data_IF_108246621491
#
_entry.id   IF_108246621491
#
_cell.length_a   1.000
_cell.length_b   1.000
_cell.length_c   1.000
_cell.angle_alpha   90.00
_cell.angle_beta   90.00
_cell.angle_gamma   90.00
#
_symmetry.space_group_name_H-M   'P 1'
#
loop_
_entity.id
_entity.type
_entity.pdbx_description
1 polymer ?
#
# COMPACT_ATOMS: atom_id res chain seq x y z
N UNK A 1 13.59 -16.28 -8.43
CA UNK A 1 11.74 -16.46 -8.94
C UNK A 1 11.35 -16.34 -7.31
N UNK A 2 10.08 -15.51 -6.82
CA UNK A 2 9.53 -15.82 -5.23
C UNK A 2 8.42 -16.66 -5.40
N UNK A 3 8.55 -17.31 -5.30
CA UNK A 3 7.27 -18.42 -4.36
C UNK A 3 6.05 -17.59 -4.13
N UNK A 4 4.55 -17.57 -4.46
CA UNK A 4 3.33 -16.80 -3.42
C UNK A 4 2.63 -17.69 -3.48
N UNK A 5 2.00 -17.51 -2.47
CA UNK A 5 0.80 -18.25 -2.68
C UNK A 5 -0.24 -17.35 -2.02
N UNK A 6 -1.75 -17.23 -2.13
CA UNK A 6 -2.40 -16.89 -1.41
C UNK A 6 -2.56 -17.19 -0.30
N UNK A 7 -3.78 -16.60 0.90
CA UNK A 7 -3.85 -16.94 1.88
C UNK A 7 -5.05 -17.66 1.82
N UNK A 8 -5.20 -19.24 2.44
CA UNK A 8 -6.28 -19.82 2.18
C UNK A 8 -7.79 -19.41 2.66
N UNK A 9 -7.79 -18.49 3.61
CA UNK A 9 -8.94 -17.99 3.93
C UNK A 9 -8.88 -16.49 4.52
N UNK A 10 -9.46 -15.23 3.64
CA UNK A 10 -9.29 -13.89 3.73
C UNK A 10 -10.50 -13.48 4.53
N UNK A 11 -10.73 -12.97 5.37
CA UNK A 11 -11.14 -11.99 6.09
C UNK A 11 -10.86 -10.82 6.06
N UNK A 12 -11.69 -9.29 6.26
CA UNK A 12 -10.82 -8.21 5.73
C UNK A 12 -9.86 -8.04 7.05
N UNK A 13 -8.95 -7.23 7.05
CA UNK A 13 -7.93 -7.45 7.80
C UNK A 13 -8.55 -6.51 9.68
N UNK A 14 -9.72 -5.72 9.15
CA UNK A 14 -10.59 -4.84 10.82
C UNK A 14 -9.98 -3.50 10.61
N UNK A 15 -8.89 -2.88 9.56
CA UNK A 15 -8.48 -1.30 9.49
C UNK A 15 -9.97 -0.29 9.49
N UNK A 16 -10.73 -0.57 8.62
CA UNK A 16 -12.31 0.13 8.30
C UNK A 16 -13.09 -0.07 9.72
N UNK A 17 -12.94 -1.31 10.33
CA UNK A 17 -13.60 -1.16 11.49
C UNK A 17 -12.88 -0.72 12.73
N UNK A 18 -11.46 -0.18 12.66
CA UNK A 18 -10.50 0.15 14.23
C UNK A 18 -10.56 2.09 13.77
N UNK A 19 -10.84 2.15 12.08
CA UNK A 19 -11.04 3.66 11.84
C UNK A 19 -12.81 4.07 12.64
N UNK A 20 -13.33 3.12 12.63
CA UNK A 20 -14.66 3.66 13.33
C UNK A 20 -14.84 3.23 14.73
N UNK A 21 -13.98 3.09 15.50
CA UNK A 21 -14.13 2.76 16.33
C UNK A 21 -14.84 1.35 16.94
N UNK A 22 -14.90 0.63 16.31
CA UNK A 22 -15.83 -0.61 16.46
C UNK A 22 -14.25 -1.81 16.76
N UNK A 23 -14.33 -1.85 17.78
CA UNK A 23 -13.20 -2.71 18.38
C UNK A 23 -13.26 -4.25 18.60
N UNK A 24 -14.75 -4.54 18.94
CA UNK A 24 -15.33 -5.63 18.84
C UNK A 24 -15.31 -6.04 17.38
N UNK A 25 -15.47 -5.86 16.62
CA UNK A 25 -15.19 -6.20 15.07
C UNK A 25 -13.80 -6.61 14.70
N UNK A 26 -13.39 -5.36 15.38
CA UNK A 26 -11.15 -5.72 14.89
C UNK A 26 -10.86 -6.88 15.66
N UNK A 27 -11.31 -7.43 16.83
CA UNK A 27 -11.17 -8.52 17.67
C UNK A 27 -11.54 -9.61 16.72
N UNK A 28 -12.85 -9.86 16.37
CA UNK A 28 -13.39 -10.82 15.60
C UNK A 28 -12.81 -10.90 13.95
N UNK A 29 -11.84 -10.06 13.68
CA UNK A 29 -11.18 -10.05 12.79
C UNK A 29 -9.68 -10.37 12.95
N UNK A 30 -9.05 -9.97 13.96
CA UNK A 30 -8.05 -10.62 14.53
C UNK A 30 -8.04 -11.91 14.80
N UNK A 31 -9.14 -12.71 15.66
CA UNK A 31 -9.51 -13.90 15.78
C UNK A 31 -9.41 -15.26 14.69
N UNK A 32 -10.39 -14.11 13.29
CA UNK A 32 -10.23 -14.77 12.67
C UNK A 32 -9.07 -15.38 11.18
N UNK A 33 -8.26 -13.94 11.28
CA UNK A 33 -7.01 -14.02 10.82
C UNK A 33 -5.22 -14.73 11.62
N UNK A 34 -5.41 -14.00 12.42
CA UNK A 34 -4.11 -14.24 13.01
C UNK A 34 -3.67 -15.71 13.16
N UNK A 35 -4.97 -16.56 13.44
CA UNK A 35 -4.33 -18.10 13.24
C UNK A 35 -4.38 -18.48 12.39
N UNK A 36 -4.79 -18.25 11.15
CA UNK A 36 -4.22 -18.37 9.84
C UNK A 36 -2.93 -18.18 9.56
N UNK A 37 -2.86 -16.36 9.50
CA UNK A 37 -0.81 -16.13 9.18
C UNK A 37 -0.17 -16.59 10.17
N UNK A 38 -0.07 -16.92 11.15
CA UNK A 38 0.75 -17.07 11.90
C UNK A 38 0.70 -18.60 11.99
N UNK A 39 -0.32 -19.92 11.08
CA UNK A 39 0.36 -20.98 10.64
C UNK A 39 1.34 -21.22 9.33
N UNK A 40 1.34 -20.14 8.74
CA UNK A 40 1.95 -19.64 7.27
C UNK A 40 3.27 -19.42 8.08
N UNK A 41 3.21 -18.09 8.83
CA UNK A 41 4.37 -17.97 9.25
C UNK A 41 5.27 -19.32 9.89
N UNK A 42 4.97 -20.10 10.62
CA UNK A 42 5.68 -21.15 11.19
C UNK A 42 5.59 -22.47 9.91
N UNK A 43 5.31 -22.09 8.61
CA UNK A 43 5.59 -23.10 7.61
C UNK A 43 6.64 -22.05 6.41
N UNK A 44 6.87 -21.36 6.75
CA UNK A 44 8.23 -20.16 6.40
C UNK A 44 8.15 -18.91 5.54
N UNK A 45 6.78 -18.96 5.21
CA UNK A 45 6.30 -17.79 4.77
C UNK A 45 6.39 -16.19 5.44
N UNK A 46 7.31 -15.24 4.42
CA UNK A 46 7.02 -14.17 4.84
C UNK A 46 5.65 -13.09 4.10
N UNK A 47 4.67 -12.49 4.67
CA UNK A 47 3.35 -12.36 4.54
C UNK A 47 3.76 -10.97 4.00
N UNK A 48 2.87 -10.65 2.61
CA UNK A 48 2.74 -9.34 2.32
C UNK A 48 1.11 -8.69 2.03
N UNK A 49 0.69 -7.87 1.94
CA UNK A 49 -0.77 -7.07 1.62
C UNK A 49 -0.39 -6.00 0.60
N UNK A 50 -0.83 -6.42 -0.80
CA UNK A 50 -0.81 -4.74 -1.70
C UNK A 50 -1.50 -3.27 -1.21
N UNK A 51 -2.51 -3.50 0.06
CA UNK A 51 -2.94 -2.92 0.06
C UNK A 51 -2.10 -2.10 1.95
N UNK A 52 -1.50 -0.82 2.16
CA UNK A 52 -1.29 -0.48 2.82
C UNK A 52 -1.55 -0.50 4.32
N UNK A 53 -3.01 0.10 4.61
CA UNK A 53 -3.83 -0.52 5.95
C UNK A 53 -3.83 -1.65 6.22
N UNK A 54 -4.02 -2.85 5.36
CA UNK A 54 -3.91 -4.18 5.97
C UNK A 54 -2.26 -4.25 6.79
N UNK A 55 -1.21 -3.52 5.52
CA UNK A 55 -0.11 -4.23 6.21
C UNK A 55 0.22 -3.44 7.82
N UNK A 56 -0.48 -2.00 7.89
CA UNK A 56 -0.25 -1.04 9.17
C UNK A 56 -0.69 -1.39 10.06
N UNK A 57 -2.30 -2.66 10.00
CA UNK A 57 -2.91 -3.76 10.54
C UNK A 57 -2.45 -4.59 11.54
N UNK A 58 -1.51 -5.05 10.78
CA UNK A 58 -0.69 -6.65 11.09
C UNK A 58 0.60 -5.78 11.60
N UNK A 59 1.75 -4.95 11.19
CA UNK A 59 2.87 -4.37 12.11
C UNK A 59 2.63 -3.88 12.97
N UNK A 60 1.38 -3.18 13.25
CA UNK A 60 1.75 -1.45 14.13
C UNK A 60 0.09 -1.72 15.04
N UNK A 61 -1.00 -1.87 14.84
CA UNK A 61 -2.69 -1.47 14.92
C UNK A 61 -2.85 -2.95 15.80
N UNK A 62 -2.67 -4.02 15.90
CA UNK A 62 -3.27 -5.20 16.36
C UNK A 62 -2.21 -5.13 17.51
N UNK A 63 -0.71 -5.38 17.21
CA UNK A 63 0.17 -5.08 18.30
C UNK A 63 0.38 -4.14 19.71
N UNK A 64 0.14 -2.83 19.00
CA UNK A 64 -0.35 -2.30 19.77
C UNK A 64 -1.53 -2.28 20.79
N UNK A 65 -2.80 -3.41 20.43
CA UNK A 65 -3.66 -3.26 21.53
C UNK A 65 -3.78 -4.73 21.75
N UNK A 66 -2.86 -5.69 21.43
CA UNK A 66 -2.65 -7.34 22.07
C UNK A 66 -1.12 -6.97 21.58
N UNK A 67 -0.43 -6.81 22.81
CA UNK A 67 1.29 -6.60 22.73
C UNK A 67 1.66 -7.94 23.32
N UNK A 68 0.75 -8.72 24.11
CA UNK A 68 1.18 -9.97 24.66
C UNK A 68 0.85 -11.17 23.32
N UNK A 69 -0.11 -10.93 23.20
CA UNK A 69 -0.43 -12.15 22.21
C UNK A 69 0.90 -12.29 21.08
N UNK A 70 1.45 -13.99 21.76
CA UNK A 70 2.72 -13.98 20.87
C UNK A 70 2.21 -14.58 19.04
N UNK A 71 0.85 -14.73 18.74
CA UNK A 71 0.73 -14.98 17.47
C UNK A 71 0.64 -14.05 16.51
N UNK A 72 0.02 -12.79 17.65
CA UNK A 72 0.28 -11.43 17.20
C UNK A 72 1.01 -10.87 16.56
N UNK A 73 2.45 -11.33 17.54
CA UNK A 73 3.86 -10.50 17.81
C UNK A 73 4.64 -11.52 16.80
N UNK A 74 4.06 -12.65 16.40
CA UNK A 74 4.97 -14.14 15.10
C UNK A 74 4.28 -13.30 13.66
N UNK A 75 2.95 -12.94 13.60
CA UNK A 75 2.54 -12.16 12.44
C UNK A 75 3.39 -10.72 11.81
N UNK A 76 3.57 -10.12 12.85
CA UNK A 76 3.46 -8.43 13.28
C UNK A 76 5.23 -9.07 12.20
N UNK A 77 6.11 -9.56 12.64
CA UNK A 77 7.45 -10.19 12.54
C UNK A 77 7.86 -10.51 11.09
N UNK A 78 7.04 -11.15 10.42
CA UNK A 78 6.91 -12.06 9.38
C UNK A 78 6.39 -10.87 8.42
N UNK A 79 5.57 -9.64 8.67
CA UNK A 79 4.73 -8.90 7.98
C UNK A 79 5.41 -7.64 6.85
N UNK A 80 5.67 -7.58 6.01
CA UNK A 80 6.14 -6.61 4.81
C UNK A 80 5.03 -5.80 4.34
N UNK A 81 5.26 -4.55 3.89
CA UNK A 81 4.72 -3.54 2.52
C UNK A 81 5.44 -4.96 1.51
N UNK A 82 5.09 -4.46 0.10
CA UNK A 82 5.51 -5.38 -0.95
C UNK A 82 6.39 -5.07 -1.67
N UNK A 83 6.93 -3.38 -1.71
CA UNK A 83 7.86 -3.13 -2.01
C UNK A 83 9.10 -2.79 -0.98
N UNK A 84 8.80 -2.59 0.54
CA UNK A 84 9.65 -2.94 1.57
C UNK A 84 10.27 -4.44 1.54
N UNK A 85 9.52 -5.19 0.64
CA UNK A 85 10.21 -6.95 0.66
C UNK A 85 10.93 -7.10 -0.48
N UNK A 86 10.66 -6.23 -1.51
CA UNK A 86 11.32 -6.33 -2.51
C UNK A 86 12.69 -5.51 -2.48
N UNK A 87 12.35 -4.42 -1.74
CA UNK A 87 13.62 -3.81 -1.05
C UNK A 87 14.70 -4.02 -0.27
N UNK A 88 14.45 -5.25 0.69
CA UNK A 88 15.12 -6.12 1.38
C UNK A 88 16.07 -6.98 0.17
N UNK A 89 15.30 -8.03 -0.40
CA UNK A 89 15.87 -8.54 -1.87
C UNK A 89 16.32 -7.69 -2.80
N UNK A 90 16.13 -6.84 -3.03
CA UNK A 90 17.59 -6.01 -3.80
C UNK A 90 19.09 -5.90 -3.18
N UNK A 91 18.82 -5.62 -1.45
CA UNK A 91 19.92 -5.35 -1.28
C UNK A 91 20.21 -6.65 -0.70
N UNK A 92 19.75 -7.62 -1.06
CA UNK A 92 20.56 -8.83 -0.79
C UNK A 92 21.55 -9.36 -2.20
N UNK A 93 21.17 -8.70 -3.22
CA UNK A 93 21.06 -9.62 -4.59
C UNK A 93 20.31 -10.41 -5.15
N UNK A 94 19.03 -10.11 -4.84
CA UNK A 94 18.40 -11.27 -4.99
C UNK A 94 17.21 -10.87 -5.48
N UNK A 95 16.58 -10.18 -5.86
CA UNK A 95 15.93 -8.80 -6.42
C UNK A 95 16.85 -9.03 -8.42
N UNK A 96 15.20 -9.43 -9.11
CA UNK A 96 16.27 -9.40 -10.65
C UNK A 96 16.45 -8.05 -10.98
N UNK A 97 17.00 -6.97 -11.15
CA UNK A 97 17.01 -5.98 -11.88
C UNK A 97 17.25 -5.45 -13.58
N UNK A 98 17.01 -6.53 -14.24
CA UNK A 98 16.59 -6.51 -15.97
C UNK A 98 15.19 -6.44 -16.19
N UNK A 99 15.04 -4.96 -16.19
CA UNK A 99 14.63 -4.72 -16.89
C UNK A 99 14.40 -4.21 -18.30
N UNK A 100 12.93 -5.00 -18.86
CA UNK A 100 12.56 -4.70 -20.35
C UNK A 100 12.01 -3.18 -20.95
N UNK A 101 11.54 -2.58 -19.98
CA UNK A 101 10.96 -1.29 -20.60
C UNK A 101 10.95 -0.61 -19.56
N UNK A 102 11.49 0.97 -19.87
CA UNK A 102 11.15 2.24 -18.66
C UNK A 102 9.90 2.66 -18.53
N UNK A 103 9.56 3.43 -17.79
CA UNK A 103 8.22 4.08 -17.29
C UNK A 103 8.21 5.29 -17.29
N UNK A 104 9.16 6.11 -17.88
CA UNK A 104 8.94 7.48 -18.07
C UNK A 104 9.08 8.26 -16.93
N UNK A 105 7.89 9.25 -16.63
CA UNK A 105 7.69 9.83 -15.55
C UNK A 105 6.62 9.47 -14.82
N UNK A 106 6.69 9.40 -13.55
CA UNK A 106 5.65 8.77 -12.52
C UNK A 106 5.29 9.65 -11.23
N UNK A 107 4.38 10.41 -11.63
CA UNK A 107 3.68 10.77 -10.18
C UNK A 107 3.16 9.93 -8.93
N UNK A 108 3.52 9.89 -8.27
CA UNK A 108 3.40 9.00 -7.15
C UNK A 108 3.14 9.71 -5.73
N UNK A 109 1.75 9.13 -5.45
CA UNK A 109 0.73 9.64 -4.41
C UNK A 109 1.26 8.86 -3.27
N UNK A 110 2.05 9.14 -2.11
CA UNK A 110 2.08 8.33 -1.01
C UNK A 110 1.30 8.25 -0.14
N UNK A 111 1.00 7.38 0.16
CA UNK A 111 -0.83 6.90 1.12
C UNK A 111 0.29 6.44 2.74
N UNK A 112 -1.04 7.33 3.08
CA UNK A 112 -0.75 7.88 4.97
C UNK A 112 -0.50 6.63 5.56
N UNK A 113 -1.05 5.70 5.45
CA UNK A 113 -0.79 4.46 6.21
C UNK A 113 0.41 3.45 6.06
N UNK A 114 1.31 4.27 4.41
CA UNK A 114 2.17 3.59 4.51
C UNK A 114 3.25 4.38 5.31
N UNK A 115 3.31 6.01 5.08
CA UNK A 115 4.31 7.10 6.00
C UNK A 115 4.04 6.66 7.41
N UNK A 116 2.98 6.70 7.90
CA UNK A 116 2.83 5.69 9.30
C UNK A 116 3.74 4.48 9.88
N UNK A 117 3.90 3.42 8.60
CA UNK A 117 4.92 2.43 9.20
C UNK A 117 6.37 2.64 8.65
N UNK A 118 6.80 4.11 8.49
CA UNK A 118 8.18 4.82 8.59
C UNK A 118 9.18 3.84 8.08
N UNK A 119 8.41 3.12 6.92
CA UNK A 119 9.82 2.30 5.85
C UNK A 119 10.51 3.05 5.18
N UNK A 120 9.83 4.67 4.93
CA UNK A 120 10.36 5.32 3.54
C UNK A 120 9.45 5.24 2.62
N UNK A 121 9.91 5.81 1.09
CA UNK A 121 9.16 5.91 -0.11
C UNK A 121 9.49 4.40 -0.99
N UNK A 122 9.27 3.46 -0.14
CA UNK A 122 9.95 2.26 -0.84
C UNK A 122 9.43 1.85 -2.41
N UNK A 123 8.34 1.70 -2.40
CA UNK A 123 7.67 2.02 -4.50
C UNK A 123 8.56 3.21 -4.98
N UNK A 124 8.74 4.05 -4.62
CA UNK A 124 9.97 5.04 -5.11
C UNK A 124 11.24 4.96 -5.44
N UNK A 125 12.05 3.88 -4.50
CA UNK A 125 12.92 3.42 -4.69
C UNK A 125 13.54 2.47 -4.98
N UNK A 126 12.54 1.78 -5.79
CA UNK A 126 12.88 0.19 -6.46
C UNK A 126 12.10 0.53 -7.78
N UNK A 127 11.34 1.42 -7.98
CA UNK A 127 10.43 2.05 -9.93
C UNK A 127 12.01 2.92 -10.25
N UNK A 128 13.15 3.27 -9.03
CA UNK A 128 13.86 4.22 -9.49
C UNK A 128 14.97 3.37 -9.85
N UNK A 129 14.94 2.39 -9.75
CA UNK A 129 15.86 1.49 -10.32
C UNK A 129 15.54 0.63 -11.91
N UNK A 130 14.55 1.44 -12.16
CA UNK A 130 14.25 0.87 -13.78
C UNK A 130 14.50 1.91 -14.47
N UNK A 131 16.15 1.70 -15.73
CA UNK A 131 16.54 2.68 -16.35
C UNK A 131 15.16 4.19 -17.11
N UNK A 132 15.52 5.11 -17.17
CA UNK A 132 15.08 6.18 -17.85
C UNK A 132 13.49 6.14 -17.78
N UNK A 133 13.78 6.11 -15.85
CA UNK A 133 12.23 6.34 -15.00
C UNK A 133 12.41 7.51 -13.98
N UNK A 134 11.60 8.38 -13.76
CA UNK A 134 11.41 9.79 -12.69
C UNK A 134 10.96 9.61 -12.05
N UNK A 135 10.72 8.86 -10.71
CA UNK A 135 9.35 9.22 -9.42
C UNK A 135 9.00 10.26 -8.99
N UNK A 136 8.19 11.11 -9.14
CA UNK A 136 8.09 12.08 -8.60
C UNK A 136 7.05 11.93 -7.25
N UNK A 137 7.53 11.80 -6.20
CA UNK A 137 6.88 11.34 -4.29
C UNK A 137 6.16 13.00 -4.02
N UNK A 138 4.51 12.51 -4.02
CA UNK A 138 3.60 13.46 -3.25
C UNK A 138 3.35 13.17 -2.51
N UNK A 139 4.01 13.62 -1.07
CA UNK A 139 3.65 13.25 0.20
C UNK A 139 2.57 14.08 0.96
N UNK A 140 1.20 13.97 0.16
CA UNK A 140 0.14 14.74 0.71
C UNK A 140 -0.75 14.11 0.80
N UNK A 141 -1.67 14.20 1.66
CA UNK A 141 -3.13 13.39 1.82
C UNK A 141 -3.83 13.33 0.75
N UNK A 142 -4.40 12.23 0.19
CA UNK A 142 -5.58 12.09 -0.79
C UNK A 142 -6.49 12.81 -0.18
N UNK A 143 -7.29 12.64 0.94
CA UNK A 143 -8.38 13.04 1.58
C UNK A 143 -9.66 11.82 1.47
N UNK A 144 -8.70 10.95 0.76
CA UNK A 144 -10.07 9.39 0.98
C UNK A 144 -10.14 9.28 2.16
N UNK A 145 -9.59 9.07 3.37
CA UNK A 145 -9.95 8.03 4.42
C UNK A 145 -10.74 7.28 4.66
N UNK A 146 -11.20 6.13 3.78
CA UNK A 146 -12.70 5.04 3.62
C UNK A 146 -13.46 5.83 3.26
N UNK A 147 -14.47 5.17 3.98
CA UNK A 147 -15.78 6.05 4.13
C UNK A 147 -15.78 7.39 4.33
N UNK A 148 -15.02 8.23 4.93
CA UNK A 148 -15.24 9.81 4.85
C UNK A 148 -15.60 9.88 3.47
N UNK A 149 -14.18 10.19 2.57
CA UNK A 149 -14.37 10.37 1.33
C UNK A 149 -15.95 9.64 0.33
N UNK A 150 -16.56 8.67 0.54
CA UNK A 150 -17.71 8.44 -0.41
C UNK A 150 -18.79 8.69 0.60
N UNK A 151 -18.98 9.34 1.52
CA UNK A 151 -20.30 9.88 2.39
C UNK A 151 -20.48 11.27 1.83
N UNK A 152 -22.04 11.42 1.37
CA UNK A 152 -22.71 12.35 1.11
C UNK A 152 -21.98 13.92 1.63
N UNK A 153 -22.36 13.92 3.05
CA UNK A 153 -21.99 15.11 3.98
C UNK A 153 -20.73 14.96 4.01
N UNK A 154 -19.34 14.75 3.42
CA UNK A 154 -17.99 14.50 4.17
C UNK A 154 -17.20 14.95 2.91
N UNK A 155 -18.02 14.40 1.51
CA UNK A 155 -17.01 14.07 -0.23
C UNK A 155 -16.74 15.41 -0.64
N UNK A 156 -17.14 16.60 -0.36
CA UNK A 156 -17.21 18.18 -0.79
C UNK A 156 -15.35 18.23 -0.11
N UNK A 157 -15.38 18.37 1.39
CA UNK A 157 -14.34 18.08 2.23
C UNK A 157 -13.09 17.58 1.44
N UNK A 158 -13.43 16.22 1.12
CA UNK A 158 -12.55 14.90 0.69
C UNK A 158 -11.65 15.54 -0.55
N UNK A 159 -12.77 15.80 -1.17
CA UNK A 159 -12.41 16.47 -2.79
C UNK A 159 -11.47 17.74 -2.18
N UNK A 160 -12.07 18.55 -0.94
CA UNK A 160 -11.29 19.90 -1.12
C UNK A 160 -9.60 19.38 -0.29
N UNK A 161 -9.53 18.11 -0.04
CA UNK A 161 -7.93 17.81 0.79
C UNK A 161 -7.17 17.25 -0.23
N UNK A 162 -7.94 16.24 -1.65
CA UNK A 162 -7.14 15.85 -2.56
C UNK A 162 -7.09 17.04 -3.29
N UNK A 163 -7.32 17.69 -3.80
CA UNK A 163 -7.46 18.48 -5.06
C UNK A 163 -5.88 19.47 -4.72
N UNK A 164 -5.21 20.14 -3.94
CA UNK A 164 -3.83 19.97 -4.47
C UNK A 164 -2.76 18.73 -4.66
N UNK A 165 -3.14 17.95 -4.48
CA UNK A 165 -2.29 16.23 -4.82
C UNK A 165 -2.96 16.78 -6.62
N UNK A 166 -4.11 16.52 -6.61
CA UNK A 166 -4.42 16.26 -8.36
C UNK A 166 -4.00 17.64 -9.04
N UNK A 167 -3.93 18.93 -8.54
CA UNK A 167 -3.09 19.81 -9.40
C UNK A 167 -1.82 19.83 -9.56
N UNK A 168 -0.93 19.11 -8.59
CA UNK A 168 0.39 18.76 -8.71
C UNK A 168 0.50 17.83 -9.65
N UNK A 169 -0.61 16.91 -9.86
CA UNK A 169 -0.28 15.95 -10.92
C UNK A 169 -0.56 15.82 -12.33
N UNK A 170 -1.39 17.21 -12.27
CA UNK A 170 -2.07 17.95 -13.38
C UNK A 170 -1.23 18.64 -14.37
N UNK A 171 -0.28 19.12 -13.49
CA UNK A 171 0.76 20.34 -13.72
C UNK A 171 2.15 19.72 -13.88
N UNK A 172 2.29 18.64 -13.65
CA UNK A 172 3.42 17.42 -13.73
C UNK A 172 3.21 16.70 -15.41
N UNK A 173 2.10 16.51 -15.78
CA UNK A 173 1.48 15.83 -17.17
C UNK A 173 2.52 14.43 -16.80
N UNK A 174 2.29 13.61 -16.04
CA UNK A 174 3.00 12.41 -15.87
C UNK A 174 2.64 11.60 -16.94
N UNK A 175 3.77 10.49 -17.34
CA UNK A 175 3.19 9.31 -18.56
C UNK A 175 2.21 8.09 -17.01
N UNK A 176 2.78 8.28 -15.67
CA UNK A 176 1.85 7.40 -14.88
C UNK A 176 1.43 8.14 -13.81
N UNK A 177 0.24 7.96 -13.21
CA UNK A 177 -0.14 8.35 -11.57
C UNK A 177 -0.19 6.90 -10.98
N UNK A 178 0.46 7.04 -9.87
CA UNK A 178 0.46 5.74 -8.97
C UNK A 178 -0.02 6.07 -7.79
N UNK A 179 -0.44 5.53 -6.92
CA UNK A 179 0.26 5.10 -5.33
C UNK A 179 -0.27 3.73 -4.66
N UNK A 180 0.14 3.48 -3.86
CA UNK A 180 0.10 1.98 -2.73
C UNK A 180 -1.23 1.79 -1.96
N UNK A 181 -1.62 2.61 -2.10
CA UNK A 181 -3.35 3.06 -2.05
C UNK A 181 -4.14 2.97 -3.38
N UNK A 182 -4.83 1.71 -3.51
CA UNK A 182 -5.98 1.73 -4.63
C UNK A 182 -6.96 2.72 -4.93
N UNK A 183 -7.54 2.67 -3.19
CA UNK A 183 -8.60 3.71 -3.30
C UNK A 183 -8.06 5.51 -2.76
N UNK A 184 -6.61 5.94 -2.92
CA UNK A 184 -6.52 7.10 -2.59
C UNK A 184 -6.28 7.64 -3.94
N UNK A 185 -5.05 6.34 -5.27
CA UNK A 185 -5.43 6.80 -6.20
C UNK A 185 -6.82 7.05 -7.20
N UNK A 186 -7.51 6.01 -6.75
CA UNK A 186 -8.84 6.47 -7.61
C UNK A 186 -9.11 7.79 -7.10
N UNK A 187 -9.28 7.99 -6.08
CA UNK A 187 -9.54 9.59 -5.37
C UNK A 187 -9.19 10.42 -5.67
N UNK A 188 -7.62 10.47 -5.75
CA UNK A 188 -7.06 11.59 -7.13
C UNK A 188 -7.18 11.72 -8.13
N UNK A 189 -7.72 10.16 -9.38
CA UNK A 189 -7.36 10.27 -10.41
C UNK A 189 -8.97 10.56 -10.63
N UNK A 190 -10.20 10.47 -9.87
CA UNK A 190 -11.49 11.58 -9.96
C UNK A 190 -11.99 13.01 -9.51
N UNK A 191 -10.13 13.17 -9.08
CA UNK A 191 -10.50 14.94 -8.51
C UNK A 191 -9.38 16.04 -10.32
N UNK A 192 -8.88 14.54 -10.50
CA UNK A 192 -8.16 15.39 -11.70
C UNK A 192 -8.46 15.60 -12.94
N UNK A 193 -8.07 16.77 -13.45
CA UNK A 193 -8.91 17.12 -14.48
C UNK A 193 -8.01 16.40 -16.16
N UNK A 194 -6.81 15.62 -15.63
CA UNK A 194 -5.82 15.15 -17.30
C UNK A 194 -5.57 13.03 -16.36
N UNK A 195 -6.04 13.10 -15.41
CA UNK A 195 -5.68 11.50 -15.35
C UNK A 195 -7.09 10.57 -14.95
N UNK A 196 -7.13 10.13 -16.60
CA UNK A 196 -8.21 9.03 -16.25
C UNK A 196 -8.09 7.86 -15.48
N UNK A 197 -7.03 7.27 -15.10
CA UNK A 197 -6.54 6.12 -14.72
C UNK A 197 -5.35 6.21 -13.91
N UNK A 198 -5.81 5.76 -12.64
CA UNK A 198 -4.55 5.46 -11.54
C UNK A 198 -3.90 4.10 -11.33
N UNK A 199 -2.61 3.89 -11.57
CA UNK A 199 -2.21 2.18 -11.28
C UNK A 199 -1.69 1.79 -9.90
N UNK A 200 -1.72 0.30 -9.53
CA UNK A 200 -0.74 0.14 -8.79
C UNK A 200 0.66 0.14 -8.97
N UNK A 201 1.49 0.81 -7.78
CA UNK A 201 3.07 0.38 -8.03
C UNK A 201 3.65 -0.81 -8.99
N UNK A 202 2.83 -1.83 -8.09
CA UNK A 202 3.11 -3.72 -8.29
C UNK A 202 3.05 -3.56 -10.01
N UNK A 203 2.08 -3.25 -10.50
CA UNK A 203 1.88 -2.75 -12.25
C UNK A 203 2.42 -1.87 -13.27
N UNK A 204 3.62 -1.09 -12.58
CA UNK A 204 4.86 -0.77 -13.07
C UNK A 204 5.73 -1.67 -12.88
N UNK A 205 6.37 -2.17 -12.07
CA UNK A 205 7.15 -3.32 -11.99
C UNK A 205 6.67 -4.12 -13.06
N UNK A 206 5.73 -4.46 -13.44
CA UNK A 206 5.38 -5.64 -14.15
C UNK A 206 5.27 -5.08 -15.58
N UNK A 207 5.23 -3.84 -15.80
CA UNK A 207 4.95 -2.72 -17.12
C UNK A 207 6.59 -3.50 -17.32
N UNK A 208 7.26 -2.84 -16.66
CA UNK A 208 9.28 -2.69 -16.79
C UNK A 208 9.92 -4.23 -16.87
N UNK A 209 8.70 -4.92 -16.40
CA UNK A 209 9.66 -6.50 -16.60
C UNK A 209 8.92 -6.59 -18.47
N UNK A 210 8.48 -6.24 -18.87
CA UNK A 210 7.59 -6.20 -20.32
C UNK A 210 6.28 -7.22 -19.96
N UNK A 211 5.52 -7.41 -19.19
CA UNK A 211 4.92 -8.98 -18.61
C UNK A 211 3.18 -8.55 -18.79
#
# INVERSE_FOLDING_TARGET
NIHIEVVPKEKCCGMPKLELGDLDSVIASKEANIPVLAKLVDEGYDLIAPVPSCVLMYKQELPLMFPDDEDVIKVKNAFFDPFEYLFLRHKEGEMNTEFKASLGDISYQVACHLRVQNIGNKARDILSLVPETQVNAIERCSGHDGTYAVKKETHDTAVKIGRPVARKVDQAEPDHFISDCPMAANHIANISDKIDKAEHPITMLRMAYGL
#
